data_IF_564757997799
#
_entry.id   IF_564757997799
#
_cell.length_a   1.000
_cell.length_b   1.000
_cell.length_c   1.000
_cell.angle_alpha   90.00
_cell.angle_beta   90.00
_cell.angle_gamma   90.00
#
_symmetry.space_group_name_H-M   'P 1'
#
loop_
_entity.id
_entity.type
_entity.pdbx_description
1 polymer ?
#
# COMPACT_ATOMS: atom_id res chain seq x y z
N UNK A 1 -26.25 -61.86 -18.29
CA UNK A 1 -26.17 -61.21 -19.84
C UNK A 1 -26.76 -59.67 -18.96
N UNK A 2 -28.34 -59.93 -18.32
CA UNK A 2 -28.94 -58.54 -18.35
C UNK A 2 -28.23 -57.80 -17.17
N UNK A 3 -27.65 -58.34 -15.85
CA UNK A 3 -26.89 -57.84 -15.09
C UNK A 3 -25.82 -56.76 -15.27
N UNK A 4 -24.97 -57.44 -16.51
CA UNK A 4 -23.56 -56.39 -17.08
C UNK A 4 -23.98 -55.49 -17.44
N UNK A 5 -25.15 -55.66 -18.52
CA UNK A 5 -25.32 -54.27 -19.46
C UNK A 5 -25.98 -53.05 -18.61
N UNK A 6 -26.75 -53.26 -17.41
CA UNK A 6 -27.14 -52.09 -16.58
C UNK A 6 -26.15 -51.34 -15.67
N UNK A 7 -24.54 -52.53 -14.95
CA UNK A 7 -23.85 -51.91 -14.99
C UNK A 7 -22.55 -50.85 -16.06
N UNK A 8 -22.84 -51.42 -17.09
CA UNK A 8 -21.92 -50.71 -17.73
C UNK A 8 -23.18 -49.19 -18.18
N UNK A 9 -24.13 -49.51 -18.59
CA UNK A 9 -24.98 -48.46 -18.64
C UNK A 9 -24.79 -47.26 -17.48
N UNK A 10 -24.88 -48.13 -16.10
CA UNK A 10 -24.80 -47.00 -14.54
C UNK A 10 -23.47 -45.98 -14.90
N UNK A 11 -22.36 -47.16 -15.66
CA UNK A 11 -20.65 -46.47 -15.51
C UNK A 11 -20.87 -45.02 -16.66
N UNK A 12 -21.30 -45.38 -17.59
CA UNK A 12 -21.52 -44.74 -18.91
C UNK A 12 -22.17 -43.40 -18.22
N UNK A 13 -22.92 -43.33 -17.52
CA UNK A 13 -23.74 -42.30 -17.03
C UNK A 13 -23.27 -41.80 -15.95
N UNK A 14 -22.75 -42.22 -15.38
CA UNK A 14 -21.77 -41.52 -14.19
C UNK A 14 -20.60 -40.87 -14.68
N UNK A 15 -19.82 -41.60 -16.09
CA UNK A 15 -19.31 -40.55 -16.52
C UNK A 15 -19.67 -39.41 -17.50
N UNK A 16 -20.86 -39.48 -17.92
CA UNK A 16 -21.09 -38.54 -18.33
C UNK A 16 -21.70 -37.41 -17.67
N UNK A 17 -21.86 -37.41 -15.87
CA UNK A 17 -22.32 -36.54 -15.47
C UNK A 17 -20.58 -35.36 -15.27
N UNK A 18 -19.85 -36.08 -15.23
CA UNK A 18 -18.31 -35.92 -14.92
C UNK A 18 -17.63 -34.71 -15.78
N UNK A 19 -18.22 -34.34 -17.21
CA UNK A 19 -17.99 -33.36 -18.02
C UNK A 19 -19.05 -32.03 -18.30
N UNK A 20 -19.73 -31.55 -16.99
CA UNK A 20 -19.91 -30.42 -17.25
C UNK A 20 -18.79 -29.61 -16.80
N UNK A 21 -18.02 -29.12 -17.59
CA UNK A 21 -16.84 -27.86 -17.15
C UNK A 21 -18.49 -27.28 -17.52
N UNK A 22 -17.85 -26.12 -16.07
CA UNK A 22 -19.21 -25.15 -16.17
C UNK A 22 -18.28 -24.23 -17.05
N UNK A 23 -18.46 -23.70 -18.40
CA UNK A 23 -18.17 -22.78 -19.42
C UNK A 23 -18.30 -21.48 -18.49
N UNK A 24 -16.67 -20.95 -18.07
CA UNK A 24 -16.65 -20.07 -17.04
C UNK A 24 -17.46 -19.03 -18.21
N UNK A 25 -18.43 -18.18 -18.09
CA UNK A 25 -19.57 -17.46 -18.86
C UNK A 25 -18.00 -16.24 -19.41
N UNK A 26 -17.86 -16.06 -20.15
CA UNK A 26 -16.85 -14.73 -20.60
C UNK A 26 -17.05 -13.64 -19.95
N UNK A 27 -15.79 -12.65 -19.50
CA UNK A 27 -16.01 -11.52 -19.04
C UNK A 27 -16.81 -10.64 -20.09
N UNK A 28 -17.93 -10.22 -19.92
CA UNK A 28 -18.71 -8.88 -20.18
C UNK A 28 -18.60 -7.78 -19.75
N UNK A 29 -18.23 -6.61 -20.57
CA UNK A 29 -17.93 -5.48 -19.91
C UNK A 29 -19.35 -4.62 -19.12
N UNK A 30 -19.03 -4.19 -18.54
CA UNK A 30 -19.88 -3.35 -17.37
C UNK A 30 -19.05 -1.91 -17.29
N UNK A 31 -20.04 -1.13 -18.57
CA UNK A 31 -19.56 0.60 -18.30
C UNK A 31 -19.62 0.81 -17.08
N UNK A 32 -20.43 0.30 -16.40
CA UNK A 32 -20.43 1.23 -14.67
C UNK A 32 -19.31 0.91 -13.47
N UNK A 33 -18.78 -0.28 -13.76
CA UNK A 33 -17.62 -0.92 -13.16
C UNK A 33 -16.23 -0.03 -13.68
N UNK A 34 -15.96 0.22 -15.39
CA UNK A 34 -15.46 0.81 -16.20
C UNK A 34 -15.09 2.12 -15.65
N UNK A 35 -16.42 3.09 -15.91
CA UNK A 35 -16.11 4.48 -15.34
C UNK A 35 -15.69 4.53 -13.56
N UNK A 36 -16.34 3.63 -12.84
CA UNK A 36 -16.06 3.74 -11.50
C UNK A 36 -14.09 3.68 -11.08
N UNK A 37 -13.67 2.66 -12.16
CA UNK A 37 -12.43 2.10 -12.16
C UNK A 37 -11.89 3.46 -12.58
N UNK A 38 -12.09 3.81 -13.46
CA UNK A 38 -11.24 5.21 -14.38
C UNK A 38 -11.22 6.28 -13.77
N UNK A 39 -12.54 6.64 -12.67
CA UNK A 39 -12.16 7.88 -11.70
C UNK A 39 -11.68 7.34 -10.68
N UNK A 40 -11.24 5.85 -10.30
CA UNK A 40 -10.45 5.24 -8.82
C UNK A 40 -9.56 5.52 -9.56
N UNK A 41 -8.77 5.12 -10.49
CA UNK A 41 -7.16 5.18 -10.85
C UNK A 41 -6.80 6.71 -11.04
N UNK A 42 -7.63 7.69 -11.15
CA UNK A 42 -7.09 8.71 -11.03
C UNK A 42 -7.21 9.34 -9.58
N UNK A 43 -7.95 9.12 -8.87
CA UNK A 43 -7.89 9.19 -7.29
C UNK A 43 -7.03 8.58 -6.37
N UNK A 44 -6.04 7.85 -6.90
CA UNK A 44 -5.05 7.18 -6.30
C UNK A 44 -4.11 7.34 -7.07
N UNK A 45 -3.95 7.76 -8.19
CA UNK A 45 -2.96 8.92 -8.56
C UNK A 45 -2.36 10.33 -8.01
N UNK A 46 -3.73 10.73 -7.38
CA UNK A 46 -3.70 12.02 -7.17
C UNK A 46 -3.20 11.63 -5.73
N UNK A 47 -3.56 10.50 -5.06
CA UNK A 47 -2.84 10.76 -3.58
C UNK A 47 -1.10 10.83 -3.92
N UNK A 48 -0.53 10.32 -4.55
CA UNK A 48 1.25 10.30 -4.65
C UNK A 48 1.17 11.79 -5.29
N UNK A 49 0.87 11.93 -6.24
CA UNK A 49 0.88 13.57 -7.19
C UNK A 49 -0.11 14.13 -7.14
N UNK A 50 -0.71 15.29 -6.24
CA UNK A 50 -0.12 15.73 -5.98
C UNK A 50 -0.32 15.73 -4.10
N UNK A 51 -0.92 14.35 -3.98
CA UNK A 51 -1.49 14.53 -2.50
C UNK A 51 -0.08 13.94 -1.53
N UNK A 52 0.38 13.34 -1.62
CA UNK A 52 1.71 12.61 -0.68
C UNK A 52 2.94 13.74 -1.10
N UNK A 53 3.10 13.63 -2.11
CA UNK A 53 4.17 14.82 -2.16
C UNK A 53 4.28 16.37 -1.50
N UNK A 54 3.04 16.76 -0.98
CA UNK A 54 2.81 17.88 -0.42
C UNK A 54 2.40 17.75 0.82
N UNK A 55 2.15 16.49 1.47
CA UNK A 55 1.86 15.89 2.59
C UNK A 55 3.42 16.00 3.26
N UNK A 56 4.45 15.13 3.06
CA UNK A 56 5.93 14.87 3.06
C UNK A 56 6.71 16.42 2.76
N UNK A 57 6.14 17.25 1.97
CA UNK A 57 6.44 18.52 1.37
C UNK A 57 6.67 19.49 2.31
N UNK A 58 5.13 19.83 3.19
CA UNK A 58 4.91 20.35 4.31
C UNK A 58 5.76 20.02 5.56
N UNK A 59 6.34 18.77 5.85
CA UNK A 59 6.37 18.38 6.77
C UNK A 59 8.40 18.42 7.19
N UNK A 60 8.96 18.49 5.80
CA UNK A 60 10.44 18.95 5.91
C UNK A 60 10.97 20.12 5.66
N UNK A 61 12.38 20.27 6.46
CA UNK A 61 12.52 21.43 6.46
C UNK A 61 12.29 22.20 5.27
N UNK A 62 12.57 23.75 5.04
CA UNK A 62 12.23 24.68 3.88
C UNK A 62 13.00 24.52 2.54
N UNK A 63 14.64 23.98 3.21
CA UNK A 63 16.00 23.92 1.89
C UNK A 63 15.65 21.88 1.67
N UNK A 64 14.47 21.12 1.81
CA UNK A 64 14.93 19.87 1.51
C UNK A 64 12.70 19.97 0.44
N UNK A 65 12.26 20.69 0.48
CA UNK A 65 10.88 20.56 0.07
C UNK A 65 10.89 20.31 -1.68
N UNK A 66 11.63 20.47 -2.24
CA UNK A 66 11.50 20.37 -3.39
C UNK A 66 12.33 19.43 -3.60
N UNK A 67 13.06 19.13 -3.20
CA UNK A 67 13.85 17.14 -3.09
C UNK A 67 13.17 16.44 -3.07
N UNK A 68 12.25 16.62 -1.91
CA UNK A 68 11.06 15.72 -1.36
C UNK A 68 9.86 15.48 -2.43
N UNK A 69 9.89 16.64 -3.02
CA UNK A 69 8.51 16.84 -4.24
C UNK A 69 9.22 15.79 -5.59
N UNK A 70 10.08 16.36 -5.73
CA UNK A 70 10.90 15.43 -6.73
C UNK A 70 10.95 13.65 -6.39
N UNK A 71 11.19 13.64 -5.29
CA UNK A 71 11.44 12.11 -5.41
C UNK A 71 10.15 11.68 -5.40
N UNK A 72 8.96 12.03 -5.29
CA UNK A 72 7.42 11.33 -5.52
C UNK A 72 7.16 11.25 -7.02
N UNK A 73 7.60 12.39 -7.74
CA UNK A 73 7.40 12.85 -9.33
C UNK A 73 8.25 11.56 -9.91
N UNK A 74 9.70 11.83 -9.61
CA UNK A 74 10.47 10.40 -10.11
C UNK A 74 10.20 9.04 -9.61
N UNK A 75 9.41 8.64 -8.72
CA UNK A 75 9.36 7.28 -8.69
C UNK A 75 8.01 7.40 -9.20
N UNK A 76 6.81 8.54 -9.70
CA UNK A 76 6.08 7.92 -10.47
C UNK A 76 5.98 7.50 -11.68
N UNK A 77 7.09 8.13 -12.49
CA UNK A 77 7.75 7.69 -13.75
C UNK A 77 8.51 6.50 -13.93
N UNK A 78 9.42 6.37 -12.81
CA UNK A 78 10.06 4.93 -12.66
C UNK A 78 9.21 3.92 -12.65
N UNK A 79 8.66 3.93 -11.36
CA UNK A 79 7.23 3.04 -11.48
C UNK A 79 6.55 2.78 -12.82
N UNK A 80 6.23 3.33 -13.22
CA UNK A 80 5.43 3.35 -14.40
C UNK A 80 6.20 2.48 -15.90
N UNK A 81 7.46 3.30 -15.80
CA UNK A 81 8.28 2.10 -16.83
C UNK A 81 8.76 1.02 -16.15
N UNK A 82 8.70 0.52 -14.86
CA UNK A 82 9.17 -0.79 -14.79
C UNK A 82 7.74 -1.76 -14.75
N UNK A 83 6.57 -1.22 -14.15
CA UNK A 83 5.56 -1.64 -14.86
C UNK A 83 5.23 -2.52 -15.99
N UNK A 84 5.40 -1.20 -16.86
CA UNK A 84 5.75 -1.53 -17.98
C UNK A 84 6.36 -2.72 -18.41
N UNK A 85 7.52 -2.18 -17.75
CA UNK A 85 8.75 -3.72 -19.00
C UNK A 85 7.84 -5.18 -17.95
N UNK A 86 7.76 -5.23 -16.53
CA UNK A 86 7.89 -6.20 -16.38
C UNK A 86 7.19 -6.86 -15.03
N UNK A 87 6.70 -5.12 -14.62
CA UNK A 87 6.22 -5.30 -13.04
C UNK A 87 4.97 -5.62 -12.78
N UNK A 88 3.99 -5.44 -14.23
CA UNK A 88 2.63 -6.02 -14.04
C UNK A 88 2.46 -7.70 -14.29
N UNK A 89 3.73 -8.09 -15.26
CA UNK A 89 3.97 -9.28 -15.66
C UNK A 89 4.13 -10.20 -13.75
N UNK A 90 5.59 -9.96 -13.33
CA UNK A 90 5.57 -10.07 -12.16
C UNK A 90 4.53 -10.34 -11.05
N UNK A 91 3.68 -9.17 -11.14
CA UNK A 91 2.45 -9.38 -10.27
C UNK A 91 1.52 -9.82 -10.68
N UNK A 92 1.24 -9.78 -11.53
CA UNK A 92 -0.07 -10.10 -12.22
C UNK A 92 -0.33 -11.33 -12.92
N UNK A 93 0.87 -12.50 -13.90
CA UNK A 93 1.37 -13.07 -14.20
C UNK A 93 1.09 -14.95 -13.61
N UNK A 94 0.67 -15.97 -14.18
CA UNK A 94 0.72 -17.04 -13.49
C UNK A 94 1.29 -17.11 -12.69
N UNK A 95 2.73 -17.40 -13.27
CA UNK A 95 4.28 -17.49 -12.04
C UNK A 95 3.80 -18.41 -11.14
N UNK A 96 4.47 -18.67 -10.16
CA UNK A 96 4.60 -19.69 -9.32
C UNK A 96 3.82 -19.24 -7.92
N UNK A 97 4.13 -19.35 -7.34
CA UNK A 97 3.66 -18.98 -5.55
C UNK A 97 4.15 -18.03 -4.63
N UNK A 98 5.16 -17.15 -5.37
CA UNK A 98 5.60 -16.05 -4.60
C UNK A 98 5.84 -15.49 -5.80
N UNK A 99 6.21 -15.39 -6.70
CA UNK A 99 6.17 -14.22 -8.24
C UNK A 99 5.26 -14.33 -9.52
N UNK A 100 5.02 -13.84 -10.32
CA UNK A 100 4.40 -13.89 -11.44
C UNK A 100 5.07 -14.29 -12.62
N UNK A 101 4.91 -14.83 -13.46
CA UNK A 101 5.97 -14.96 -14.60
C UNK A 101 6.16 -14.07 -15.67
N UNK A 102 6.72 -13.94 -16.99
CA UNK A 102 7.35 -12.82 -17.92
C UNK A 102 6.24 -12.89 -19.26
N UNK A 103 5.20 -13.31 -19.05
CA UNK A 103 4.14 -13.71 -20.21
C UNK A 103 3.53 -12.28 -20.97
N UNK A 104 3.44 -11.48 -19.80
CA UNK A 104 2.85 -10.42 -20.04
C UNK A 104 4.01 -9.24 -19.81
N UNK A 105 5.37 -9.38 -20.35
CA UNK A 105 6.15 -8.48 -20.20
C UNK A 105 5.99 -6.88 -21.29
N UNK A 106 6.45 -6.16 -20.90
CA UNK A 106 5.93 -4.79 -21.84
C UNK A 106 4.24 -5.17 -22.54
N UNK A 107 3.85 -5.80 -21.26
CA UNK A 107 1.96 -5.71 -21.42
C UNK A 107 1.46 -6.13 -22.30
N UNK A 108 1.99 -7.50 -22.90
CA UNK A 108 1.99 -8.50 -24.18
C UNK A 108 1.12 -9.38 -24.18
N UNK A 109 -0.38 -8.67 -24.98
CA UNK A 109 -1.67 -9.00 -24.76
C UNK A 109 -2.60 -8.44 -24.02
N UNK A 110 -2.12 -7.00 -23.63
CA UNK A 110 -3.16 -6.11 -22.67
C UNK A 110 -3.65 -5.51 -24.03
N UNK A 111 -5.01 -5.48 -24.77
CA UNK A 111 -5.56 -5.24 -25.92
C UNK A 111 -6.73 -4.28 -25.68
N UNK A 112 -6.99 -3.23 -26.57
CA UNK A 112 -8.33 -2.79 -26.73
C UNK A 112 -10.20 -3.37 -25.70
N UNK A 113 -10.16 -4.72 -26.37
CA UNK A 113 -10.73 -5.84 -26.09
C UNK A 113 -11.03 -6.57 -24.78
N UNK A 114 -9.55 -6.33 -24.46
CA UNK A 114 -9.07 -7.00 -23.39
C UNK A 114 -10.06 -7.00 -21.98
N UNK A 115 -10.30 -7.91 -21.41
CA UNK A 115 -11.03 -7.26 -19.96
C UNK A 115 -10.31 -8.31 -18.53
N UNK A 116 -10.34 -7.88 -17.66
CA UNK A 116 -9.77 -8.35 -16.44
C UNK A 116 -11.39 -8.08 -15.68
N UNK A 117 -11.97 -9.02 -14.98
CA UNK A 117 -13.34 -9.29 -14.26
C UNK A 117 -14.43 -8.48 -15.74
N UNK A 118 -14.80 -7.35 -15.12
CA UNK A 118 -16.27 -6.91 -15.53
C UNK A 118 -15.64 -5.64 -16.76
N UNK A 119 -14.25 -5.00 -16.33
CA UNK A 119 -13.22 -3.85 -16.87
C UNK A 119 -12.39 -4.49 -17.55
N UNK A 120 -12.04 -3.11 -18.73
CA UNK A 120 -10.89 -3.30 -19.42
C UNK A 120 -9.47 -3.73 -18.83
N UNK A 121 -8.82 -4.90 -18.95
CA UNK A 121 -7.45 -5.17 -18.77
C UNK A 121 -6.69 -3.69 -18.38
N UNK A 122 -6.31 -2.84 -19.40
CA UNK A 122 -5.41 -1.81 -19.77
C UNK A 122 -5.97 -0.96 -18.53
N UNK A 123 -7.26 -0.69 -17.99
CA UNK A 123 -7.95 0.30 -16.77
C UNK A 123 -7.08 -0.50 -15.63
N UNK A 124 -7.49 -2.13 -15.63
CA UNK A 124 -6.65 -2.91 -14.14
C UNK A 124 -5.39 -2.49 -14.63
N UNK A 125 -4.73 -2.54 -15.34
CA UNK A 125 -2.84 -2.49 -15.34
C UNK A 125 -2.69 -1.15 -14.85
N UNK A 126 -3.47 0.31 -15.07
CA UNK A 126 -2.85 1.54 -14.57
C UNK A 126 -3.61 1.66 -12.78
N UNK A 127 -4.94 1.00 -12.49
CA UNK A 127 -5.12 0.85 -10.90
C UNK A 127 -4.40 0.58 -10.31
N UNK A 128 -3.73 -1.31 -10.85
CA UNK A 128 -2.39 -1.49 -9.74
C UNK A 128 -1.80 -0.77 -9.90
N UNK A 129 -0.85 0.00 -11.13
CA UNK A 129 0.64 0.40 -10.78
C UNK A 129 0.27 1.72 -9.96
N UNK A 130 -0.83 2.28 -10.17
CA UNK A 130 -1.22 3.60 -8.63
C UNK A 130 -0.74 3.13 -7.31
N UNK A 131 -1.18 1.30 -7.52
CA UNK A 131 -0.47 1.22 -5.46
C UNK A 131 0.82 0.57 -5.82
N UNK A 132 1.42 0.01 -6.67
CA UNK A 132 2.77 0.31 -6.74
C UNK A 132 3.73 1.29 -6.39
N UNK A 133 3.24 2.62 -7.45
CA UNK A 133 3.62 3.67 -7.56
C UNK A 133 3.83 4.27 -5.80
N UNK A 134 2.66 4.47 -5.37
CA UNK A 134 2.32 4.97 -3.82
C UNK A 134 3.20 4.00 -2.56
N UNK A 135 3.12 2.68 -3.17
CA UNK A 135 4.65 2.02 -1.83
C UNK A 135 5.41 2.56 -2.04
N UNK A 136 6.09 2.40 -3.49
CA UNK A 136 7.53 3.10 -3.59
C UNK A 136 7.71 4.52 -2.35
N UNK A 137 6.44 5.29 -3.27
CA UNK A 137 6.49 7.26 -2.76
C UNK A 137 7.03 7.08 -1.22
N UNK A 138 6.04 5.59 -0.64
CA UNK A 138 6.20 5.85 0.90
C UNK A 138 7.15 6.19 1.86
N UNK A 139 8.48 5.38 1.14
CA UNK A 139 9.34 4.19 1.72
C UNK A 139 10.78 5.79 2.08
N UNK A 140 10.30 6.96 1.04
CA UNK A 140 11.09 8.11 0.87
C UNK A 140 10.99 9.03 2.58
N UNK A 141 9.14 8.70 2.56
CA UNK A 141 9.18 9.30 3.85
C UNK A 141 10.19 9.16 4.88
N UNK A 142 10.67 7.72 5.24
CA UNK A 142 11.33 7.21 6.39
C UNK A 142 13.25 8.41 6.23
N UNK A 143 13.45 8.60 4.65
CA UNK A 143 15.10 8.74 4.44
C UNK A 143 15.37 10.06 3.59
N UNK A 144 13.66 11.00 3.83
CA UNK A 144 14.10 12.57 3.36
C UNK A 144 14.93 13.16 3.73
N UNK A 145 15.93 14.22 3.53
CA UNK A 145 16.39 15.66 3.90
C UNK A 145 18.16 14.90 4.12
N UNK A 146 18.13 13.55 3.98
CA UNK A 146 19.26 12.86 3.96
C UNK A 146 20.20 11.89 2.83
N UNK A 147 19.06 11.64 2.10
CA UNK A 147 19.33 10.26 1.09
C UNK A 147 20.07 11.02 -0.11
N UNK A 148 20.46 10.32 -0.96
CA UNK A 148 21.35 10.93 -2.63
C UNK A 148 20.12 10.19 -3.32
N UNK A 149 19.88 11.34 -4.54
CA UNK A 149 19.19 11.16 -5.36
C UNK A 149 19.19 10.04 -6.37
N UNK A 150 20.22 9.84 -6.29
CA UNK A 150 20.68 8.72 -7.27
C UNK A 150 20.71 7.54 -6.92
N UNK A 151 21.15 7.35 -5.71
CA UNK A 151 20.92 6.20 -5.03
C UNK A 151 19.22 5.91 -5.03
N UNK A 152 18.67 6.26 -4.57
CA UNK A 152 16.99 5.99 -4.44
C UNK A 152 16.86 5.76 -5.81
N UNK A 153 16.91 6.63 -6.53
CA UNK A 153 17.08 6.51 -8.47
C UNK A 153 16.87 4.82 -8.91
N UNK A 154 18.53 3.94 -8.38
CA UNK A 154 18.74 2.47 -8.53
C UNK A 154 17.90 2.13 -7.21
N UNK A 155 17.70 2.14 -5.88
CA UNK A 155 16.60 1.72 -5.00
C UNK A 155 15.39 1.58 -5.75
N UNK A 156 14.90 2.57 -5.86
CA UNK A 156 13.05 2.15 -6.56
C UNK A 156 13.19 1.37 -7.55
N UNK A 157 14.03 1.46 -8.44
CA UNK A 157 13.82 -0.05 -9.82
C UNK A 157 14.16 -1.16 -9.05
N UNK A 158 15.08 -1.43 -8.07
CA UNK A 158 15.54 -2.53 -7.72
C UNK A 158 14.14 -3.04 -6.85
N UNK A 159 13.54 -2.12 -5.90
CA UNK A 159 12.20 -2.97 -5.08
C UNK A 159 11.22 -3.02 -5.47
N UNK A 160 10.97 -2.05 -6.33
CA UNK A 160 9.82 -2.51 -7.07
C UNK A 160 9.53 -3.64 -7.78
N UNK A 161 10.69 -4.31 -8.31
CA UNK A 161 11.40 -5.53 -8.97
C UNK A 161 11.08 -6.98 -8.04
N UNK A 162 11.93 -6.27 -7.13
CA UNK A 162 12.49 -7.42 -6.07
C UNK A 162 11.37 -8.00 -4.59
N UNK A 163 10.42 -6.57 -4.54
CA UNK A 163 9.99 -6.54 -3.42
C UNK A 163 8.66 -6.13 -3.54
N UNK A 164 7.89 -5.16 -4.15
CA UNK A 164 6.80 -4.84 -4.51
C UNK A 164 6.06 -5.82 -5.34
N UNK A 165 6.68 -6.63 -6.56
CA UNK A 165 6.06 -7.58 -7.45
C UNK A 165 5.90 -8.67 -6.45
N UNK A 166 7.01 -9.90 -6.04
CA UNK A 166 6.77 -11.13 -4.97
C UNK A 166 5.47 -10.94 -4.22
N UNK A 167 5.71 -9.54 -3.10
CA UNK A 167 4.24 -9.12 -2.15
C UNK A 167 3.08 -8.93 -2.93
N UNK A 168 2.94 -8.17 -3.70
CA UNK A 168 1.95 -8.07 -4.52
C UNK A 168 1.50 -9.47 -5.24
N UNK A 169 2.35 -10.16 -6.17
CA UNK A 169 1.52 -11.35 -6.22
C UNK A 169 1.34 -12.70 -5.38
N UNK A 170 2.01 -12.54 -3.86
CA UNK A 170 2.09 -12.94 -3.21
C UNK A 170 0.09 -13.08 -2.54
N UNK A 171 -0.09 -11.92 -2.61
CA UNK A 171 -1.35 -11.45 -1.68
C UNK A 171 -2.45 -11.35 -3.11
N UNK A 172 -2.43 -10.95 -4.16
CA UNK A 172 -2.97 -10.45 -4.79
C UNK A 172 -3.21 -11.10 -6.31
N UNK A 173 -2.21 -11.43 -6.87
CA UNK A 173 -1.78 -12.32 -7.43
C UNK A 173 -1.98 -13.96 -7.96
N UNK A 174 -3.03 -14.49 -7.11
CA UNK A 174 -3.09 -16.06 -6.76
C UNK A 174 -1.86 -16.60 -6.05
N UNK A 175 -1.08 -15.98 -5.57
CA UNK A 175 0.43 -17.13 -4.56
C UNK A 175 -0.38 -17.19 -3.60
N UNK A 176 1.19 -17.50 -3.11
CA UNK A 176 0.98 -18.14 -1.89
C UNK A 176 0.06 -17.43 -0.44
N UNK A 177 -0.11 -16.36 -0.27
CA UNK A 177 -0.88 -15.42 0.69
C UNK A 177 -2.29 -15.56 0.35
N UNK A 178 -2.45 -15.53 -0.91
CA UNK A 178 -4.09 -15.48 -1.02
C UNK A 178 -4.75 -16.91 -1.29
N UNK A 179 -3.45 -17.72 -1.72
CA UNK A 179 -3.52 -19.59 -1.69
C UNK A 179 -3.90 -19.56 0.34
N UNK A 180 -3.26 -19.04 0.72
CA UNK A 180 -4.07 -19.50 2.59
C UNK A 180 -4.96 -18.55 3.32
N UNK A 181 -5.79 -17.70 2.65
CA UNK A 181 -6.74 -17.35 2.92
C UNK A 181 -6.68 -15.64 3.82
N UNK A 182 -5.51 -15.39 3.09
CA UNK A 182 -4.43 -13.81 4.24
C UNK A 182 -5.42 -12.98 3.40
N UNK A 183 -6.66 -12.15 4.15
CA UNK A 183 -7.45 -10.92 3.70
C UNK A 183 -6.94 -9.52 3.62
N UNK A 184 -6.22 -9.52 2.58
CA UNK A 184 -5.74 -7.75 2.08
C UNK A 184 -6.67 -6.78 1.39
N UNK A 185 -7.56 -6.09 1.56
CA UNK A 185 -8.71 -6.09 0.56
C UNK A 185 -7.70 -4.53 -0.66
N UNK A 186 -7.22 -4.02 0.38
CA UNK A 186 -6.76 -3.00 -0.99
C UNK A 186 -5.12 -2.22 -0.14
N UNK A 187 -4.25 -3.12 0.07
CA UNK A 187 -2.88 -3.51 0.94
C UNK A 187 -2.34 -2.95 1.91
N UNK A 188 -2.95 -3.38 2.94
CA UNK A 188 -2.25 -3.24 3.99
C UNK A 188 -1.34 -3.91 4.44
N UNK A 189 -1.25 -5.24 3.74
CA UNK A 189 0.00 -6.11 3.33
C UNK A 189 0.93 -5.47 2.56
N UNK A 190 0.14 -5.47 1.47
CA UNK A 190 1.17 -5.00 0.16
C UNK A 190 1.60 -3.91 -0.26
N UNK A 191 1.18 -2.73 0.55
CA UNK A 191 1.34 -1.13 0.25
C UNK A 191 1.64 -0.81 1.84
N UNK A 192 1.03 -0.76 3.03
CA UNK A 192 1.58 -0.01 4.23
C UNK A 192 2.80 -0.88 5.13
N UNK A 193 2.19 -2.51 5.29
CA UNK A 193 3.33 -3.01 6.57
C UNK A 193 4.71 -3.37 5.45
N UNK A 194 4.46 -3.59 4.00
CA UNK A 194 5.58 -3.51 2.84
C UNK A 194 6.04 -2.18 2.79
N UNK A 195 6.00 -1.21 2.30
CA UNK A 195 6.60 0.66 2.28
C UNK A 195 7.00 0.71 4.42
N UNK A 196 6.09 0.43 5.05
CA UNK A 196 6.61 0.96 6.62
C UNK A 196 8.05 0.01 6.95
N UNK A 197 7.81 -1.07 6.60
CA UNK A 197 8.81 -1.82 7.23
C UNK A 197 10.37 -1.53 5.80
N UNK A 198 10.48 -1.10 4.73
CA UNK A 198 11.30 -1.12 3.97
C UNK A 198 11.89 0.61 4.74
N UNK A 199 11.11 1.55 4.82
CA UNK A 199 11.32 2.51 5.56
C UNK A 199 12.35 2.71 6.39
N UNK A 200 11.74 1.65 7.57
CA UNK A 200 12.38 1.28 9.07
C UNK A 200 13.82 1.16 8.79
N UNK A 201 13.94 -0.22 7.87
CA UNK A 201 15.34 -0.59 7.39
C UNK A 201 16.41 0.08 7.13
N UNK A 202 15.72 0.84 5.65
CA UNK A 202 16.21 2.14 5.01
C UNK A 202 16.86 3.30 5.73
N UNK A 203 16.00 3.41 7.05
CA UNK A 203 16.03 4.85 8.12
C UNK A 203 17.25 4.38 9.18
N UNK A 204 17.96 3.08 9.11
CA UNK A 204 18.92 2.30 10.26
C UNK A 204 19.56 2.07 9.06
N UNK A 205 19.75 1.68 8.06
CA UNK A 205 20.93 1.61 7.28
C UNK A 205 21.70 2.74 6.75
N UNK A 206 20.81 4.04 6.59
CA UNK A 206 21.05 5.09 6.37
C UNK A 206 22.01 5.85 7.64
N UNK A 207 21.27 5.78 9.09
CA UNK A 207 21.05 6.46 9.72
C UNK A 207 20.49 7.63 9.99
N UNK A 208 20.85 8.36 10.97
CA UNK A 208 20.25 9.19 11.69
C UNK A 208 20.56 10.52 11.15
N UNK A 209 19.44 11.73 10.70
CA UNK A 209 19.93 12.89 10.27
C UNK A 209 20.62 13.57 11.49
N UNK A 210 21.50 14.43 10.77
CA UNK A 210 22.62 15.50 11.97
C UNK A 210 21.46 16.81 12.02
N UNK A 211 20.78 17.24 11.55
CA UNK A 211 19.95 18.55 12.02
C UNK A 211 18.15 17.74 11.72
N UNK A 212 17.44 17.98 12.69
CA UNK A 212 15.65 17.56 12.74
C UNK A 212 14.94 19.09 12.53
N UNK A 213 14.96 19.64 11.03
CA UNK A 213 13.95 20.60 10.76
C UNK A 213 12.78 20.55 11.49
N UNK A 214 12.12 21.76 11.49
CA UNK A 214 10.47 21.78 12.13
C UNK A 214 9.79 21.88 10.75
N UNK A 215 8.61 20.90 10.52
CA UNK A 215 7.46 21.61 9.36
C UNK A 215 7.63 23.03 8.90
N UNK A 216 7.82 22.68 7.61
CA UNK A 216 8.29 23.53 7.12
C UNK A 216 6.78 24.11 6.78
N UNK A 217 5.50 24.02 6.23
CA UNK A 217 4.64 24.08 6.04
C UNK A 217 3.23 23.54 6.48
N UNK A 218 2.93 23.69 7.56
CA UNK A 218 1.66 22.81 8.02
C UNK A 218 0.40 23.27 7.55
N UNK A 219 0.24 23.82 6.80
CA UNK A 219 -0.94 24.49 5.53
C UNK A 219 -1.19 23.06 4.72
N UNK A 220 0.45 23.25 3.84
CA UNK A 220 0.64 22.43 3.35
C UNK A 220 0.52 20.95 3.35
N UNK A 221 0.79 20.76 4.55
CA UNK A 221 0.64 19.46 4.72
C UNK A 221 -0.66 18.68 4.70
N UNK A 222 -1.52 19.42 5.38
CA UNK A 222 -2.86 19.11 5.43
C UNK A 222 -3.97 19.08 4.37
N UNK A 223 -3.22 20.19 3.37
CA UNK A 223 -3.77 20.05 1.70
C UNK A 223 -3.48 18.53 1.34
N UNK A 224 -1.99 18.58 1.63
CA UNK A 224 -1.74 16.78 1.32
C UNK A 224 -2.69 15.45 1.70
N UNK A 225 -2.68 16.16 2.90
CA UNK A 225 -3.24 14.71 3.87
C UNK A 225 -4.84 14.75 3.28
N UNK A 226 -5.37 15.54 3.09
CA UNK A 226 -6.85 15.96 1.94
C UNK A 226 -6.84 15.60 1.10
N UNK A 227 -6.04 15.56 0.08
CA UNK A 227 -5.48 15.01 -0.93
C UNK A 227 -5.45 13.37 -1.04
N UNK A 228 -5.25 12.82 0.37
CA UNK A 228 -4.48 11.26 0.36
C UNK A 228 -6.11 11.06 0.97
N UNK A 229 -7.06 11.67 1.62
CA UNK A 229 -8.13 11.13 1.98
C UNK A 229 -9.09 10.79 1.19
N UNK A 230 -9.21 12.19 0.42
CA UNK A 230 -10.27 11.95 -1.06
C UNK A 230 -10.08 10.93 -1.76
N UNK A 231 -8.59 10.62 -2.17
CA UNK A 231 -7.80 9.43 -3.27
C UNK A 231 -7.81 8.21 -2.31
N UNK A 232 -8.45 8.22 -0.98
CA UNK A 232 -8.48 6.79 -0.79
C UNK A 232 -9.79 5.87 -0.73
N UNK A 233 -10.93 6.88 -1.23
CA UNK A 233 -11.76 6.52 -1.58
C UNK A 233 -11.75 5.42 -3.15
N UNK A 234 -10.87 6.38 -3.79
CA UNK A 234 -10.33 5.47 -5.02
C UNK A 234 -9.73 4.23 -4.75
N UNK A 235 -8.49 4.12 -4.03
CA UNK A 235 -7.65 3.33 -3.04
C UNK A 235 -8.71 1.99 -2.60
N UNK A 236 -9.56 2.10 -1.73
CA UNK A 236 -10.06 1.21 -1.02
C UNK A 236 -11.65 0.97 -1.65
N UNK A 237 -12.62 1.75 -2.20
CA UNK A 237 -13.53 1.29 -2.91
C UNK A 237 -13.39 0.75 -4.20
N UNK A 238 -12.40 1.33 -5.13
CA UNK A 238 -11.56 1.01 -6.06
C UNK A 238 -11.39 -0.46 -6.34
N UNK A 239 -10.67 -0.87 -4.58
CA UNK A 239 -10.35 -2.21 -5.00
C UNK A 239 -11.14 -3.44 -4.51
N UNK A 240 -12.67 -3.16 -4.79
CA UNK A 240 -13.69 -3.98 -5.32
C UNK A 240 -13.77 -3.91 -6.81
N UNK A 241 -13.21 -3.24 -7.38
CA UNK A 241 -12.90 -3.57 -9.07
C UNK A 241 -14.18 -3.65 -9.70
N UNK A 242 -15.25 -3.18 -9.26
CA UNK A 242 -16.62 -2.61 -9.60
C UNK A 242 -17.47 -1.91 -8.44
N UNK A 243 -18.60 -1.06 -9.29
CA UNK A 243 -19.59 0.14 -8.80
C UNK A 243 -20.33 -1.07 -7.95
N UNK A 244 -20.46 -1.72 -7.12
CA UNK A 244 -21.14 -2.49 -6.10
C UNK A 244 -21.38 -2.01 -4.77
N UNK A 245 -22.60 -3.00 -4.20
CA UNK A 245 -22.80 -2.47 -2.62
C UNK A 245 -21.24 -2.59 -1.85
N UNK A 246 -20.40 -3.44 -2.16
CA UNK A 246 -19.10 -3.61 -1.81
C UNK A 246 -18.35 -2.47 -1.93
N UNK A 247 -18.17 -1.67 -2.88
CA UNK A 247 -17.55 -0.62 -3.19
C UNK A 247 -18.00 0.61 -2.54
N UNK A 248 -19.05 0.44 -2.22
CA UNK A 248 -19.98 1.56 -1.25
C UNK A 248 -20.01 1.45 0.13
N UNK A 249 -19.58 0.15 0.89
CA UNK A 249 -19.37 -0.21 2.12
C UNK A 249 -18.07 0.21 2.36
N UNK A 250 -17.06 -0.57 1.13
CA UNK A 250 -15.84 0.36 1.48
C UNK A 250 -15.49 1.60 1.56
N UNK A 251 -15.88 2.64 0.60
CA UNK A 251 -15.90 4.22 0.74
C UNK A 251 -16.77 4.50 2.48
N UNK A 252 -17.77 3.94 3.17
CA UNK A 252 -18.53 4.15 4.55
C UNK A 252 -17.72 4.11 5.37
N UNK A 253 -16.83 2.61 5.10
CA UNK A 253 -15.93 2.35 6.12
C UNK A 253 -14.79 3.37 6.45
N UNK A 254 -14.19 3.32 5.06
CA UNK A 254 -13.02 4.56 5.10
C UNK A 254 -13.23 5.90 5.70
N UNK A 255 -14.43 6.52 5.44
CA UNK A 255 -14.63 7.49 6.31
C UNK A 255 -14.73 7.52 7.62
N UNK A 256 -15.28 6.41 7.57
CA UNK A 256 -15.42 6.49 9.38
C UNK A 256 -13.93 6.11 10.09
N UNK A 257 -13.44 5.38 9.48
CA UNK A 257 -12.03 4.54 10.13
C UNK A 257 -11.37 6.16 9.91
N UNK A 258 -11.11 6.51 8.89
CA UNK A 258 -9.84 7.86 9.35
C UNK A 258 -10.52 9.04 10.05
N UNK A 259 -11.95 9.06 10.35
CA UNK A 259 -12.49 10.34 11.14
C UNK A 259 -12.35 9.93 12.84
N UNK A 260 -12.69 8.98 12.68
CA UNK A 260 -11.99 8.06 14.56
C UNK A 260 -10.55 7.74 14.71
N UNK A 261 -10.17 7.24 14.28
CA UNK A 261 -8.70 7.58 14.26
C UNK A 261 -7.70 8.68 14.48
N UNK A 262 -8.24 10.31 13.62
CA UNK A 262 -8.13 11.53 13.52
C UNK A 262 -8.66 11.56 14.96
N UNK A 263 -9.63 11.75 15.36
CA UNK A 263 -10.12 12.22 17.08
C UNK A 263 -9.43 11.21 17.99
N UNK A 264 -8.78 10.45 17.64
CA UNK A 264 -8.39 9.54 18.88
C UNK A 264 -7.04 9.43 18.73
N UNK A 265 -6.27 10.08 18.00
CA UNK A 265 -5.17 10.77 17.96
C UNK A 265 -5.09 11.98 18.39
N UNK A 266 -5.75 12.94 18.01
CA UNK A 266 -5.95 14.15 18.71
C UNK A 266 -5.72 14.14 20.58
N UNK A 267 -7.12 13.21 20.85
CA UNK A 267 -7.60 13.23 21.93
C UNK A 267 -6.36 12.85 23.31
N UNK A 268 -5.52 11.46 22.40
CA UNK A 268 -3.93 11.24 22.83
C UNK A 268 -3.18 12.15 23.20
N UNK A 269 -3.07 12.86 22.06
CA UNK A 269 -1.52 14.11 21.97
C UNK A 269 -2.39 15.00 23.06
N UNK A 270 -3.60 15.51 23.44
CA UNK A 270 -4.23 16.57 24.05
C UNK A 270 -4.26 15.93 25.75
N UNK A 271 -4.41 14.80 25.75
CA UNK A 271 -3.89 14.20 27.34
C UNK A 271 -2.34 14.06 27.45
N UNK A 272 -1.24 14.28 26.57
CA UNK A 272 -0.15 14.01 27.16
C UNK A 272 0.70 15.42 26.44
N UNK A 273 1.65 15.00 26.42
CA UNK A 273 3.04 15.94 26.14
C UNK A 273 2.39 17.56 26.46
N UNK A 274 2.93 18.45 25.35
CA UNK A 274 2.14 20.14 25.49
C UNK A 274 0.59 20.44 26.04
N UNK A 275 -0.26 19.03 25.83
CA UNK A 275 -1.64 19.46 26.28
C UNK A 275 -2.22 20.33 25.78
N UNK A 276 -1.84 20.11 23.93
CA UNK A 276 -2.50 21.23 23.09
C UNK A 276 -2.83 19.71 21.65
N UNK A 277 -3.98 20.22 21.30
CA UNK A 277 -4.33 19.21 19.88
C UNK A 277 -3.94 20.30 19.13
N UNK A 278 -2.88 19.28 17.43
CA UNK A 278 -2.29 19.84 16.45
C UNK A 278 -2.87 19.92 15.39
N UNK A 279 -2.50 20.46 14.49
CA UNK A 279 -3.33 20.15 12.85
C UNK A 279 -2.63 19.09 12.57
N UNK A 280 -1.63 18.59 12.68
CA UNK A 280 -0.09 17.68 12.16
C UNK A 280 -0.80 16.12 13.19
N UNK A 281 -0.97 16.59 13.95
CA UNK A 281 -1.89 15.22 14.75
C UNK A 281 -3.15 14.57 14.25
N UNK A 282 -3.55 15.59 13.89
CA UNK A 282 -5.32 15.24 13.37
C UNK A 282 -5.08 14.75 11.81
N UNK A 283 -4.31 15.15 11.40
CA UNK A 283 -3.74 14.45 9.51
C UNK A 283 -3.21 13.57 10.07
N UNK A 284 -1.97 13.50 10.84
CA UNK A 284 -1.61 12.07 10.47
C UNK A 284 -2.49 10.60 11.66
N UNK A 285 -3.36 11.36 12.64
CA UNK A 285 -4.37 10.28 13.18
C UNK A 285 -5.35 9.95 11.94
N UNK A 286 -5.77 10.96 11.08
CA UNK A 286 -6.61 10.81 10.46
C UNK A 286 -5.92 9.27 9.18
N UNK A 287 -4.73 9.55 8.59
CA UNK A 287 -3.81 8.31 7.45
C UNK A 287 -4.26 7.20 8.37
N UNK A 288 -3.24 7.07 9.60
CA UNK A 288 -3.82 6.28 10.20
C UNK A 288 -4.20 4.91 10.69
N UNK A 289 -5.35 6.12 10.62
CA UNK A 289 -6.94 5.14 10.51
C UNK A 289 -7.45 4.86 8.86
N UNK A 290 -6.61 5.66 7.96
CA UNK A 290 -6.79 5.66 6.43
C UNK A 290 -5.88 4.27 6.26
N UNK A 291 -4.90 4.02 6.56
CA UNK A 291 -3.90 2.81 6.51
C UNK A 291 -4.51 2.06 7.13
N UNK A 292 -4.91 1.51 8.64
CA UNK A 292 -5.81 0.53 9.50
C UNK A 292 -6.88 0.15 8.47
N UNK A 293 -7.76 0.55 8.32
CA UNK A 293 -9.10 0.15 7.60
C UNK A 293 -8.82 -0.63 5.95
N UNK A 294 -7.30 -0.08 5.05
CA UNK A 294 -6.99 -0.21 4.01
C UNK A 294 -7.37 -1.84 4.01
N UNK A 295 -7.09 -3.11 4.68
CA UNK A 295 -6.77 -4.30 4.38
C UNK A 295 -8.46 -4.93 5.03
N UNK A 296 -9.35 -4.28 5.80
CA UNK A 296 -10.44 -4.53 6.58
C UNK A 296 -11.57 -3.87 5.42
N UNK A 297 -11.36 -2.76 4.47
CA UNK A 297 -12.30 -2.10 3.94
C UNK A 297 -13.93 -2.98 3.27
N UNK A 298 -13.30 -4.08 3.12
CA UNK A 298 -14.27 -4.93 1.70
C UNK A 298 -14.36 -5.77 3.07
N UNK A 299 -14.61 -5.76 4.07
CA UNK A 299 -14.90 -7.29 5.17
C UNK A 299 -15.61 -6.78 6.26
N UNK A 300 -15.46 -5.32 6.73
CA UNK A 300 -16.28 -5.27 7.73
C UNK A 300 -17.11 -4.23 7.58
N UNK A 301 -18.28 -4.18 9.31
CA UNK A 301 -19.48 -3.14 8.91
C UNK A 301 -18.94 -1.83 9.77
N UNK A 302 -19.82 -0.60 9.62
CA UNK A 302 -18.97 0.64 10.15
C UNK A 302 -18.71 0.23 11.82
N UNK A 303 -19.24 -0.38 12.68
CA UNK A 303 -18.73 -0.36 13.88
C UNK A 303 -17.69 -0.71 14.04
N UNK A 304 -17.23 -2.04 13.51
CA UNK A 304 -16.07 -2.87 13.25
C UNK A 304 -14.89 -1.91 12.54
N UNK A 305 -15.29 -0.21 11.65
CA UNK A 305 -14.20 0.12 11.07
C UNK A 305 -14.15 1.49 11.84
N UNK A 306 -15.08 1.57 13.14
CA UNK A 306 -15.19 2.79 14.43
C UNK A 306 -14.51 2.82 14.73
N UNK A 307 -14.20 0.96 15.50
CA UNK A 307 -13.00 0.87 16.27
C UNK A 307 -11.94 0.23 15.81
N UNK A 308 -11.46 0.12 14.38
CA UNK A 308 -10.47 -0.08 13.68
C UNK A 308 -9.82 1.16 13.95
N UNK A 309 -10.58 2.37 13.68
CA UNK A 309 -10.12 3.74 13.53
C UNK A 309 -9.65 4.11 15.22
N UNK A 310 -10.30 3.85 16.10
CA UNK A 310 -9.70 4.41 17.09
C UNK A 310 -8.49 3.69 18.14
N UNK A 311 -8.94 2.72 17.58
CA UNK A 311 -7.39 1.51 18.16
C UNK A 311 -6.14 2.11 17.34
N UNK A 312 -6.43 1.95 15.79
CA UNK A 312 -5.16 2.53 15.16
C UNK A 312 -4.54 3.79 15.23
N UNK A 313 -5.53 4.84 15.20
CA UNK A 313 -5.22 6.49 16.23
C UNK A 313 -4.63 6.18 17.19
N UNK A 314 -4.82 5.66 18.88
CA UNK A 314 -4.37 5.33 19.08
C UNK A 314 -2.71 4.60 19.81
N UNK A 315 -2.64 4.02 18.75
CA UNK A 315 -1.73 3.12 18.56
C UNK A 315 -0.72 3.46 18.05
N UNK A 316 -1.04 4.01 16.48
CA UNK A 316 -0.21 4.59 15.86
C UNK A 316 0.69 5.99 16.83
N UNK A 317 -0.03 6.80 17.20
CA UNK A 317 0.03 7.54 18.20
C UNK A 317 1.70 7.25 18.89
N UNK A 318 1.08 6.16 19.97
CA UNK A 318 2.36 5.69 20.65
C UNK A 318 3.71 5.06 19.67
N UNK A 319 3.26 4.86 19.08
CA UNK A 319 4.25 4.51 17.81
C UNK A 319 5.25 4.99 16.94
N UNK A 320 4.36 5.96 16.73
CA UNK A 320 5.49 7.47 16.03
C UNK A 320 5.81 8.42 17.48
N UNK A 321 5.52 8.37 18.82
CA UNK A 321 6.13 8.86 19.61
C UNK A 321 7.11 7.98 20.64
N UNK A 322 6.43 6.89 21.65
CA UNK A 322 6.74 6.73 22.75
C UNK A 322 8.13 5.22 22.10
N UNK A 323 7.53 4.61 21.20
CA UNK A 323 8.29 3.39 20.55
C UNK A 323 9.37 3.76 19.99
N UNK A 324 8.68 5.13 18.62
CA UNK A 324 10.02 5.26 17.95
C UNK A 324 11.26 6.14 19.05
N UNK A 325 10.82 6.53 20.08
CA UNK A 325 11.99 7.20 20.89
C UNK A 325 12.54 6.12 21.80
N UNK A 326 11.81 4.91 22.52
CA UNK A 326 12.52 3.94 23.21
C UNK A 326 13.45 3.14 22.39
N UNK A 327 13.06 2.71 20.52
CA UNK A 327 14.08 2.33 19.60
C UNK A 327 15.04 2.71 18.88
N UNK A 328 14.82 4.17 19.45
CA UNK A 328 15.88 5.56 19.28
C UNK A 328 16.32 5.35 17.18
N UNK A 329 15.28 4.67 17.00
CA UNK A 329 15.80 5.17 14.93
C UNK A 329 14.82 6.59 14.71
N UNK A 330 15.75 6.84 13.54
CA UNK A 330 15.48 8.28 12.88
C UNK A 330 14.39 8.36 11.39
N UNK A 331 13.13 7.54 11.93
CA UNK A 331 12.01 7.95 10.69
C UNK A 331 11.63 9.02 10.62
N UNK A 332 12.11 9.86 9.80
CA UNK A 332 11.88 11.03 9.36
C UNK A 332 10.44 11.59 9.37
N UNK A 333 9.38 10.91 8.58
CA UNK A 333 7.90 11.47 8.72
C UNK A 333 7.18 9.87 9.39
N UNK A 334 7.49 9.72 10.62
CA UNK A 334 6.65 8.62 11.04
C UNK A 334 6.34 7.16 9.92
N UNK A 335 6.95 6.88 9.07
CA UNK A 335 6.34 6.13 7.74
C UNK A 335 6.39 4.48 8.34
N UNK A 336 7.30 4.35 9.76
CA UNK A 336 7.25 2.79 9.78
C UNK A 336 6.02 2.78 11.02
N UNK A 337 5.64 4.07 11.76
CA UNK A 337 4.59 3.99 12.99
C UNK A 337 2.94 3.92 12.34
N UNK A 338 3.36 4.78 11.13
CA UNK A 338 1.84 4.85 10.72
C UNK A 338 1.33 3.50 9.41
N UNK A 339 2.23 3.35 8.82
CA UNK A 339 2.15 2.49 7.28
C UNK A 339 2.69 1.19 8.12
N UNK A 340 3.79 0.83 8.72
CA UNK A 340 3.98 -0.60 8.99
C UNK A 340 3.13 -1.00 9.92
N UNK A 341 3.46 -0.10 11.27
CA UNK A 341 2.54 -0.54 12.90
C UNK A 341 1.13 -0.51 12.48
N UNK A 342 0.68 0.39 11.92
CA UNK A 342 -1.12 0.97 11.32
C UNK A 342 -1.56 -0.12 10.50
N UNK A 343 -0.77 -0.41 9.64
CA UNK A 343 -0.95 -1.94 8.98
C UNK A 343 -1.24 -3.53 9.64
N UNK A 344 0.18 -3.28 10.43
CA UNK A 344 0.28 -4.60 11.00
C UNK A 344 -1.58 -4.88 11.88
N UNK A 345 -1.74 -3.49 12.73
CA UNK A 345 -2.95 -3.57 13.70
C UNK A 345 -3.88 -3.67 12.69
N UNK A 346 -4.51 -2.51 11.42
CA UNK A 346 -5.21 -3.35 10.34
C UNK A 346 -5.60 -4.52 10.22
N UNK A 347 -4.49 -5.43 9.92
CA UNK A 347 -4.36 -6.17 9.12
C UNK A 347 -4.99 -7.58 10.50
N UNK A 348 -4.71 -7.31 11.59
CA UNK A 348 -4.66 -8.14 12.49
C UNK A 348 -6.41 -7.83 13.09
N UNK A 349 -7.15 -6.82 13.09
CA UNK A 349 -7.99 -6.21 13.35
C UNK A 349 -9.17 -6.66 12.31
N UNK A 350 -8.79 -6.94 10.82
CA UNK A 350 -9.08 -7.29 9.95
C UNK A 350 -9.62 -9.02 10.37
N UNK A 351 -8.65 -9.37 10.60
CA UNK A 351 -8.79 -11.29 11.46
C UNK A 351 -10.15 -10.92 12.34
N UNK A 352 -10.22 -9.95 13.12
CA UNK A 352 -11.27 -9.96 14.45
C UNK A 352 -12.57 -9.71 13.56
N UNK A 353 -12.70 -8.29 12.82
CA UNK A 353 -14.26 -7.74 12.90
C UNK A 353 -14.70 -8.43 11.49
N UNK A 354 -13.93 -9.31 10.51
CA UNK A 354 -14.47 -9.73 9.21
C UNK A 354 -15.43 -9.98 9.75
N UNK A 355 -16.80 -9.74 8.49
CA UNK A 355 -18.04 -10.44 8.30
C UNK A 355 -18.22 -10.96 7.08
N UNK A 356 -19.07 -12.13 7.05
CA UNK A 356 -19.54 -12.97 5.86
C UNK A 356 -20.52 -12.07 5.38
N UNK A 357 -21.14 -11.08 6.05
CA UNK A 357 -22.32 -10.57 5.12
C UNK A 357 -21.78 -9.32 4.53
N UNK A 358 -20.37 -9.18 4.64
CA UNK A 358 -19.35 -8.09 3.44
C UNK A 358 -19.06 -8.55 2.63
N UNK A 359 -18.20 -9.41 3.48
CA UNK A 359 -16.56 -9.79 2.47
C UNK A 359 -16.85 -11.49 1.95
N UNK A 360 -17.86 -12.09 2.81
CA UNK A 360 -18.28 -13.46 2.43
C UNK A 360 -16.93 -14.37 3.37
N UNK A 361 -16.65 -13.71 4.33
CA UNK A 361 -15.63 -14.21 5.58
C UNK A 361 -15.92 -13.50 6.84
N UNK A 362 -16.17 -14.97 7.95
CA UNK A 362 -16.31 -14.53 8.97
C UNK A 362 -14.78 -14.46 9.58
N UNK A 363 -14.52 -13.52 10.50
CA UNK A 363 -13.55 -13.05 11.26
C UNK A 363 -13.47 -14.08 12.55
N UNK A 364 -12.60 -14.15 13.21
CA UNK A 364 -12.35 -15.08 14.53
C UNK A 364 -10.68 -15.61 14.28
N UNK A 365 -10.36 -16.10 15.67
CA UNK A 365 -9.23 -16.54 16.14
C UNK A 365 -8.45 -17.41 14.77
N UNK A 366 -8.87 -17.81 13.75
CA UNK A 366 -8.66 -18.78 13.00
C UNK A 366 -7.74 -17.79 11.65
N UNK A 367 -8.99 -16.99 11.80
CA UNK A 367 -8.67 -15.90 10.65
C UNK A 367 -7.53 -14.71 10.80
N UNK A 368 -7.28 -14.58 12.52
CA UNK A 368 -6.30 -13.91 13.07
C UNK A 368 -5.09 -14.28 12.97
N UNK A 369 -4.67 -15.57 13.24
CA UNK A 369 -3.83 -16.30 12.65
C UNK A 369 -3.51 -15.89 11.14
N UNK A 370 -4.17 -16.57 10.13
CA UNK A 370 -3.88 -15.93 8.89
C UNK A 370 -3.43 -14.72 8.57
N UNK A 371 -4.11 -13.98 9.04
CA UNK A 371 -3.28 -12.58 9.32
C UNK A 371 -2.06 -11.88 9.56
N UNK A 372 -2.09 -12.71 10.97
CA UNK A 372 -0.95 -12.69 11.31
C UNK A 372 0.37 -13.48 10.49
N UNK A 373 -0.20 -14.37 10.06
CA UNK A 373 1.17 -15.03 8.83
C UNK A 373 0.75 -14.04 7.57
N UNK A 374 -0.04 -13.22 7.43
CA UNK A 374 0.26 -12.45 6.73
C UNK A 374 1.56 -11.21 6.63
N UNK A 375 1.11 -10.68 7.85
CA UNK A 375 1.91 -9.51 8.35
C UNK A 375 3.93 -10.55 8.79
N UNK A 376 3.82 -11.57 9.14
CA UNK A 376 4.95 -12.32 9.39
C UNK A 376 5.65 -12.28 8.11
N UNK A 377 5.09 -12.87 7.11
CA UNK A 377 5.91 -13.27 5.87
C UNK A 377 6.19 -11.75 5.16
N UNK A 378 5.16 -11.16 4.61
CA UNK A 378 5.71 -9.41 4.35
C UNK A 378 7.07 -8.64 4.96
N UNK A 379 6.79 -9.00 6.89
CA UNK A 379 8.12 -8.12 7.63
C UNK A 379 9.07 -8.70 7.52
N UNK A 380 9.17 -10.15 7.53
CA UNK A 380 10.41 -10.91 7.06
C UNK A 380 11.21 -10.83 5.50
N UNK A 381 10.16 -11.26 4.52
CA UNK A 381 10.57 -11.10 3.11
C UNK A 381 11.11 -9.52 2.85
N UNK A 382 10.20 -8.50 3.12
CA UNK A 382 10.47 -7.16 2.92
C UNK A 382 12.02 -6.63 3.77
N UNK A 383 12.08 -6.69 4.84
CA UNK A 383 13.49 -6.67 6.09
C UNK A 383 14.47 -6.94 4.90
N UNK A 384 14.87 -8.65 4.92
CA UNK A 384 15.98 -9.15 4.22
C UNK A 384 16.31 -8.62 2.99
N UNK A 385 14.77 -8.53 2.31
CA UNK A 385 15.39 -8.30 0.58
C UNK A 385 15.52 -6.72 0.41
N UNK A 386 15.08 -5.67 1.27
CA UNK A 386 15.46 -4.49 1.15
C UNK A 386 16.42 -3.92 1.46
N UNK A 387 17.00 -4.47 3.08
CA UNK A 387 19.02 -4.66 3.20
C UNK A 387 19.85 -5.14 2.10
N UNK A 388 19.27 -5.93 1.58
CA UNK A 388 20.02 -6.78 0.71
C UNK A 388 20.24 -5.85 -0.63
N UNK A 389 18.98 -4.45 -1.14
CA UNK A 389 19.17 -3.96 -1.73
C UNK A 389 19.95 -3.27 -1.41
N UNK A 390 19.81 -2.12 -0.73
CA UNK A 390 20.62 -1.20 0.06
C UNK A 390 22.12 -1.20 0.21
N UNK A 391 22.34 -2.51 0.40
CA UNK A 391 23.59 -2.89 0.35
C UNK A 391 23.99 -3.05 -0.86
N UNK A 392 23.66 -3.15 -1.99
CA UNK A 392 24.29 -3.71 -3.17
C UNK A 392 24.22 -2.06 -4.13
N UNK A 393 23.02 -1.20 -3.88
CA UNK A 393 23.23 0.35 -4.12
C UNK A 393 24.41 1.14 -3.72
N UNK A 394 24.62 0.61 -2.22
CA UNK A 394 25.96 1.41 -2.04
C UNK A 394 27.17 0.99 -2.11
N UNK A 395 27.30 -0.04 -3.45
CA UNK A 395 28.38 -0.35 -3.89
C UNK A 395 28.29 -0.08 -5.03
N UNK A 396 27.22 0.49 -5.10
CA UNK A 396 26.89 1.63 -6.67
C UNK A 396 27.20 2.45 -6.66
N UNK A 397 26.65 3.83 -5.70
CA UNK A 397 26.73 5.21 -5.06
C UNK A 397 26.98 5.22 -3.83
N UNK A 398 27.06 5.94 -2.77
CA UNK A 398 26.52 6.20 -1.81
C UNK A 398 24.83 6.62 -1.12
N UNK A 399 24.68 5.90 -0.47
CA UNK A 399 23.07 5.73 -0.01
C UNK A 399 23.10 7.21 0.74
N UNK A 400 23.75 8.24 1.37
CA UNK A 400 23.29 9.15 2.03
C UNK A 400 24.24 10.17 1.53
N UNK A 401 23.35 11.36 1.25
CA UNK A 401 24.27 12.36 0.85
C UNK A 401 25.38 13.22 1.07
N UNK A 402 26.13 13.88 1.72
CA UNK A 402 27.54 14.22 2.09
C UNK A 402 26.98 15.22 3.08
N UNK A 403 27.99 15.80 4.23
CA UNK A 403 27.73 16.10 4.63
C UNK A 403 27.62 17.88 4.94
N UNK A 404 27.70 18.35 3.67
CA UNK A 404 27.90 19.91 2.99
C UNK A 404 26.34 19.58 2.78
N UNK A 405 26.32 18.38 1.64
CA UNK A 405 24.63 18.63 1.19
C UNK A 405 23.72 18.47 1.94
N UNK A 406 24.12 17.81 2.96
CA UNK A 406 22.87 18.08 4.24
C UNK A 406 22.66 19.40 4.88
N UNK A 407 23.77 20.15 4.93
CA UNK A 407 23.81 21.50 5.72
C UNK A 407 23.76 22.58 4.51
N UNK A 408 23.58 22.59 3.07
CA UNK A 408 23.14 23.36 2.47
C UNK A 408 21.85 23.01 2.25
N UNK A 409 21.54 22.12 2.09
CA UNK A 409 19.54 21.62 1.94
C UNK A 409 20.14 20.77 0.53
N UNK A 410 18.97 19.78 0.21
CA UNK A 410 18.58 18.90 -0.58
C UNK A 410 18.52 19.45 -2.18
N UNK A 411 17.50 20.61 -2.14
CA UNK A 411 17.39 21.27 -2.65
C UNK A 411 18.18 22.05 -3.58
N UNK A 412 19.13 22.91 -3.22
CA UNK A 412 20.08 23.76 -3.75
C UNK A 412 21.12 22.64 -4.47
N UNK A 413 21.22 21.72 -3.37
CA UNK A 413 22.97 20.36 -3.61
C UNK A 413 22.25 19.81 -4.97
N UNK A 414 21.32 18.97 -4.70
CA UNK A 414 20.61 17.75 -5.57
C UNK A 414 20.42 18.38 -6.64
N UNK A 415 19.56 19.53 -7.18
CA UNK A 415 18.61 19.97 -7.68
C UNK A 415 18.89 20.85 -8.54
N UNK A 416 19.83 21.83 -7.94
CA UNK A 416 20.04 23.49 -8.32
C UNK A 416 18.62 24.23 -8.18
N UNK A 417 17.91 24.23 -7.66
CA UNK A 417 16.43 24.91 -6.97
C UNK A 417 16.15 24.87 -6.07
N UNK A 418 15.18 26.01 -5.42
CA UNK A 418 14.85 26.21 -4.03
C UNK A 418 13.87 27.19 -3.85
N UNK A 419 12.71 26.75 -3.45
CA UNK A 419 11.27 27.04 -3.21
C UNK A 419 11.57 28.71 -2.27
N UNK A 420 11.16 29.95 -2.88
CA UNK A 420 11.39 31.45 -2.47
C UNK A 420 10.62 31.88 -0.95
#
# INVERSE_FOLDING_TARGET
>A
MIKIISKISLFFIILLQSTVAFAQAKPVLNSGDASWMLTSTALVLLMTIPGLALFYGGLVGKKNVVSTISQSFMITCIVTLMWFVCGYSLTFGEGNLFIGDFSKTFLKGVEVAGLTMTIPESVFVVYQLTFAIITVALICGSVVERINFGALFIFVILWVILVYAPVGHMVWGGGYLSKMGVLDFAGGTVVHINSGIAGLVAAIVIGKRKSKARPHNVALTMIGASMLWVGWFGFNAGSAVAANGNAGMAMLVTQIAAASAGIAWMLAEWSTGEKKPSLLGLCSGAVAGLVAITPAAGFVNPMGAFLIGLISGVLCFLACTKLKSALGYDDALDVFGIHAFGGAVGAVLTGVFATKAIGGVEGGFDQVKLQLLGVGVTVLYTTVVTFIILKVVNLITPLRASDAQERDGLDLSQHGEQIS
#
